data_IF_531486475907
#
_entry.id   IF_531486475907
#
_cell.length_a   1.000
_cell.length_b   1.000
_cell.length_c   1.000
_cell.angle_alpha   90.00
_cell.angle_beta   90.00
_cell.angle_gamma   90.00
#
_symmetry.space_group_name_H-M   'P 1'
#
loop_
_entity.id
_entity.type
_entity.pdbx_description
1 polymer ?
#
# COMPACT_ATOMS: atom_id res chain seq x y z
N UNK A 1 -8.53 10.56 -14.68
CA UNK A 1 -9.59 10.93 -13.54
C UNK A 1 -9.89 12.22 -12.66
N UNK A 2 -9.83 13.09 -12.52
CA UNK A 2 -9.40 14.28 -11.69
C UNK A 2 -10.02 13.46 -10.05
N UNK A 3 -9.13 12.87 -9.62
CA UNK A 3 -9.38 12.84 -7.91
C UNK A 3 -10.18 14.51 -7.23
N UNK A 4 -11.07 13.45 -6.98
CA UNK A 4 -12.63 14.12 -6.31
C UNK A 4 -11.94 15.25 -5.24
N UNK A 5 -11.77 16.93 -5.09
CA UNK A 5 -11.41 17.23 -3.86
C UNK A 5 -11.72 17.09 -2.73
N UNK A 6 -13.11 16.17 -2.46
CA UNK A 6 -12.95 15.89 -1.13
C UNK A 6 -12.16 14.63 -0.58
N UNK A 7 -11.66 13.78 -1.33
CA UNK A 7 -10.76 12.51 -1.29
C UNK A 7 -9.34 13.39 -0.57
N UNK A 8 -9.02 14.31 -1.49
CA UNK A 8 -7.64 15.30 -0.97
C UNK A 8 -8.14 15.91 0.19
N UNK A 9 -9.01 16.22 0.39
CA UNK A 9 -9.47 16.78 1.85
C UNK A 9 -9.40 15.93 3.07
N UNK A 10 -9.85 14.79 2.63
CA UNK A 10 -9.69 13.51 3.79
C UNK A 10 -8.79 12.79 3.90
N UNK A 11 -7.67 12.58 3.04
CA UNK A 11 -6.43 12.27 2.99
C UNK A 11 -5.65 13.23 4.10
N UNK A 12 -5.73 15.15 3.74
CA UNK A 12 -5.27 15.77 4.83
C UNK A 12 -5.39 15.70 5.73
N UNK A 13 -6.65 15.52 6.74
CA UNK A 13 -7.34 14.97 8.06
C UNK A 13 -6.57 14.22 8.33
N UNK A 14 -6.85 12.92 7.74
CA UNK A 14 -6.07 11.83 8.49
C UNK A 14 -4.34 11.75 8.48
N UNK A 15 -4.18 12.35 7.60
CA UNK A 15 -2.60 12.57 7.43
C UNK A 15 -1.59 13.56 8.78
N UNK A 16 -3.09 14.69 9.22
CA UNK A 16 -2.90 15.76 10.53
C UNK A 16 -2.86 15.00 11.67
N UNK A 17 -3.98 14.17 11.58
CA UNK A 17 -4.17 12.65 12.42
C UNK A 17 -3.08 12.34 13.02
N UNK A 18 -2.26 11.61 12.20
CA UNK A 18 -1.45 10.86 11.91
C UNK A 18 -0.17 11.46 12.42
N UNK A 19 -0.03 12.51 12.16
CA UNK A 19 1.40 13.48 12.16
C UNK A 19 2.40 13.39 13.11
N UNK A 20 2.00 12.57 14.47
CA UNK A 20 2.84 12.22 14.77
C UNK A 20 4.04 10.42 14.49
N UNK A 21 3.98 10.28 13.70
CA UNK A 21 4.04 9.01 13.06
C UNK A 21 4.77 9.79 11.40
N UNK A 22 4.38 10.85 11.31
CA UNK A 22 4.71 11.50 10.03
C UNK A 22 4.80 10.90 8.76
N UNK A 23 3.06 10.42 8.39
CA UNK A 23 2.96 9.21 7.04
C UNK A 23 3.46 10.11 5.81
N UNK A 24 3.89 9.68 4.89
CA UNK A 24 4.46 10.15 3.61
C UNK A 24 3.60 9.55 2.13
N UNK A 25 3.28 9.94 1.73
CA UNK A 25 2.19 8.97 0.33
C UNK A 25 3.61 9.54 -0.65
N UNK A 26 3.42 8.22 -1.60
CA UNK A 26 4.44 8.20 -2.24
C UNK A 26 3.49 7.54 -4.19
N UNK A 27 3.14 8.59 -4.73
CA UNK A 27 2.80 8.66 -6.10
C UNK A 27 3.58 7.76 -7.00
N UNK A 28 3.80 6.30 -7.47
CA UNK A 28 4.03 5.70 -8.02
C UNK A 28 3.57 4.96 -9.79
N UNK A 29 3.51 6.49 -10.24
CA UNK A 29 3.23 6.11 -11.65
C UNK A 29 4.28 5.57 -12.94
N UNK A 30 3.72 4.43 -13.74
CA UNK A 30 4.61 3.83 -14.55
C UNK A 30 4.26 4.81 -16.08
N UNK A 31 5.23 5.56 -16.47
CA UNK A 31 4.91 6.12 -18.15
C UNK A 31 5.20 5.33 -18.74
N UNK A 32 5.14 4.38 -18.51
CA UNK A 32 5.38 3.37 -19.92
C UNK A 32 3.87 3.52 -20.18
N UNK A 33 3.00 3.82 -20.86
CA UNK A 33 1.82 3.49 -21.67
C UNK A 33 1.67 2.45 -22.44
N UNK A 34 0.45 1.56 -22.51
CA UNK A 34 0.67 0.46 -23.66
C UNK A 34 1.16 -0.42 -23.72
N UNK A 35 1.48 -1.15 -22.59
CA UNK A 35 2.21 -2.64 -22.13
C UNK A 35 1.46 -3.49 -22.04
N UNK A 36 1.58 -4.57 -22.01
CA UNK A 36 0.48 -5.97 -21.39
C UNK A 36 0.91 -5.69 -20.21
N UNK A 37 -0.57 -6.13 -19.55
CA UNK A 37 -0.97 -5.96 -17.65
C UNK A 37 0.17 -6.48 -16.87
N UNK A 38 0.86 -8.02 -17.65
CA UNK A 38 1.99 -8.58 -16.78
C UNK A 38 3.36 -7.48 -17.12
N UNK A 39 3.35 -6.86 -18.02
CA UNK A 39 4.58 -5.86 -17.82
C UNK A 39 4.41 -4.79 -16.96
N UNK A 40 3.54 -3.97 -17.18
CA UNK A 40 2.94 -2.88 -16.34
C UNK A 40 3.30 -2.99 -14.94
N UNK A 41 2.94 -4.20 -14.81
CA UNK A 41 3.36 -4.47 -12.88
C UNK A 41 4.62 -5.16 -12.67
N UNK A 42 5.27 -5.51 -13.65
CA UNK A 42 6.62 -5.67 -13.21
C UNK A 42 7.48 -4.26 -13.66
N UNK A 43 7.10 -3.05 -13.95
CA UNK A 43 7.89 -2.27 -14.22
C UNK A 43 7.41 -1.32 -13.00
N UNK A 44 5.89 -1.10 -12.67
CA UNK A 44 5.75 -0.63 -11.16
C UNK A 44 5.95 -1.51 -10.39
N UNK A 45 6.38 -2.38 -10.34
CA UNK A 45 6.80 -3.46 -8.73
C UNK A 45 8.50 -2.70 -8.85
N UNK A 46 9.55 -2.33 -9.78
CA UNK A 46 10.50 -1.86 -10.04
C UNK A 46 10.55 -0.98 -8.93
N UNK A 47 9.91 0.10 -9.79
CA UNK A 47 9.60 1.74 -9.20
C UNK A 47 9.33 1.76 -7.42
N UNK A 48 8.38 0.76 -6.77
CA UNK A 48 8.01 0.72 -5.77
C UNK A 48 9.22 -0.14 -5.07
N UNK A 49 10.28 -1.11 -5.51
CA UNK A 49 11.21 -1.52 -4.73
C UNK A 49 11.85 -0.81 -4.80
N UNK A 50 12.47 0.62 -5.33
CA UNK A 50 13.37 1.37 -5.72
C UNK A 50 13.04 2.70 -4.50
N UNK A 51 11.43 2.76 -3.79
CA UNK A 51 11.15 3.41 -2.82
C UNK A 51 10.81 2.42 -1.64
N UNK A 52 11.08 1.68 -1.28
CA UNK A 52 11.33 0.25 0.27
C UNK A 52 12.65 0.40 0.23
N UNK A 53 12.39 0.23 1.85
CA UNK A 53 14.04 0.17 2.28
C UNK A 53 14.23 -1.05 2.84
N UNK A 54 15.16 -1.63 2.95
CA UNK A 54 15.52 -3.06 3.38
C UNK A 54 15.25 -3.37 4.71
N UNK A 55 15.07 -2.42 5.75
CA UNK A 55 14.35 -2.36 7.43
C UNK A 55 13.24 -2.44 7.47
N UNK A 56 12.56 -2.03 7.03
CA UNK A 56 10.57 -1.18 6.83
C UNK A 56 9.93 -2.39 6.79
N UNK A 57 8.99 -2.49 7.45
CA UNK A 57 7.64 -3.33 7.26
C UNK A 57 6.74 -3.13 6.10
N UNK A 58 6.90 -3.98 5.23
CA UNK A 58 6.09 -4.11 4.13
C UNK A 58 4.27 -4.68 4.20
N UNK A 59 3.53 -3.94 4.54
CA UNK A 59 2.15 -4.41 4.28
C UNK A 59 1.65 -3.85 2.77
N UNK A 60 0.58 -4.93 2.22
CA UNK A 60 0.35 -5.04 0.69
C UNK A 60 -1.10 -4.98 1.03
N UNK A 61 -2.00 -4.24 0.44
CA UNK A 61 -3.16 -4.62 -0.20
C UNK A 61 -3.65 -5.22 -0.86
N UNK A 62 -4.03 -6.34 -0.74
CA UNK A 62 -4.60 -7.23 -1.90
C UNK A 62 -6.17 -8.01 -1.71
N UNK A 63 -6.66 -8.37 -2.22
CA UNK A 63 -7.96 -9.31 -1.96
C UNK A 63 -8.14 -10.55 -1.47
N UNK A 64 -6.87 -11.12 -1.78
CA UNK A 64 -6.33 -12.70 -1.32
C UNK A 64 -5.69 -12.45 0.20
N UNK A 65 -5.56 -11.21 0.68
CA UNK A 65 -5.12 -10.95 2.06
C UNK A 65 -5.84 -11.75 3.11
N UNK A 66 -5.43 -11.40 4.45
CA UNK A 66 -5.66 -11.82 5.46
C UNK A 66 -7.09 -10.74 5.83
N UNK A 67 -8.20 -10.93 6.25
CA UNK A 67 -9.38 -10.01 6.95
C UNK A 67 -8.92 -10.01 8.39
N UNK A 68 -9.22 -8.85 9.09
CA UNK A 68 -8.38 -8.35 10.09
C UNK A 68 -9.72 -7.43 11.19
N UNK A 69 -10.37 -8.26 12.30
CA UNK A 69 -10.99 -7.08 12.74
C UNK A 69 -9.61 -5.92 13.61
N UNK A 70 -10.99 -4.40 13.60
CA UNK A 70 -9.75 -3.26 13.87
C UNK A 70 -8.62 -3.66 15.25
N UNK A 71 -9.46 -4.34 16.07
CA UNK A 71 -8.40 -4.21 17.43
C UNK A 71 -7.37 -5.69 17.16
N UNK A 72 -7.58 -6.85 16.13
CA UNK A 72 -6.44 -7.54 15.60
C UNK A 72 -5.69 -7.05 14.42
N UNK A 73 -6.50 -6.10 13.70
CA UNK A 73 -5.16 -4.82 13.17
C UNK A 73 -4.06 -4.26 13.97
N UNK A 74 -4.59 -3.41 14.88
CA UNK A 74 -4.21 -3.22 15.41
C UNK A 74 -2.74 -3.91 16.39
N UNK A 75 -2.97 -4.92 16.93
CA UNK A 75 -2.13 -6.11 17.48
C UNK A 75 -1.21 -6.47 16.26
N UNK A 76 -1.42 -6.84 15.05
CA UNK A 76 -0.75 -6.85 13.97
C UNK A 76 0.25 -5.98 13.82
N UNK A 77 -0.14 -4.54 13.67
CA UNK A 77 0.89 -3.16 13.45
C UNK A 77 1.50 -3.02 15.19
N UNK A 78 1.44 -3.29 15.99
CA UNK A 78 1.88 -2.84 17.23
C UNK A 78 3.56 -4.50 17.05
N UNK A 79 3.10 -5.12 16.60
CA UNK A 79 3.90 -6.97 16.41
C UNK A 79 4.63 -6.41 14.98
N UNK A 80 4.22 -5.76 13.92
CA UNK A 80 5.37 -5.27 13.06
C UNK A 80 6.23 -4.39 13.03
N UNK A 81 5.68 -3.16 13.90
CA UNK A 81 6.99 -2.15 14.73
C UNK A 81 7.57 -3.07 15.88
N UNK A 82 7.26 -3.77 16.73
CA UNK A 82 8.62 -4.66 17.48
C UNK A 82 9.42 -5.19 16.44
N UNK A 83 8.94 -6.00 15.21
CA UNK A 83 9.90 -6.83 14.54
C UNK A 83 11.14 -5.80 13.41
N UNK A 84 10.60 -4.81 12.89
CA UNK A 84 11.21 -4.04 12.05
C UNK A 84 11.16 -2.40 12.25
N UNK A 85 11.19 -2.24 13.64
CA UNK A 85 11.44 -0.64 14.18
C UNK A 85 10.01 0.63 13.88
N UNK A 86 10.17 1.53 13.67
CA UNK A 86 8.78 2.23 13.38
C UNK A 86 8.53 2.07 12.13
N UNK A 87 9.01 1.81 11.12
CA UNK A 87 8.89 2.50 9.90
C UNK A 87 7.81 1.04 9.04
N UNK A 88 6.87 1.44 8.62
CA UNK A 88 6.30 0.64 7.65
C UNK A 88 5.48 1.56 6.64
N UNK A 89 5.56 0.41 5.32
CA UNK A 89 5.33 1.05 4.20
C UNK A 89 4.72 0.43 3.96
N UNK A 90 2.97 1.35 3.40
CA UNK A 90 1.31 0.48 3.12
C UNK A 90 2.02 0.55 1.33
N UNK A 91 1.57 -0.44 0.51
CA UNK A 91 1.71 -0.68 -0.81
C UNK A 91 0.34 -1.07 -1.49
N UNK A 92 -0.68 -0.23 -2.03
CA UNK A 92 -1.42 -0.52 -2.49
C UNK A 92 -1.71 -0.29 -4.44
N UNK A 93 -1.83 -1.39 -4.98
CA UNK A 93 -1.41 -1.62 -5.83
C UNK A 93 -2.71 -1.04 -7.29
N UNK A 94 -2.05 -0.18 -8.48
CA UNK A 94 -2.93 -0.35 -9.43
C UNK A 94 -4.32 -0.73 -10.00
N UNK A 95 -4.79 -0.74 -11.42
CA UNK A 95 -6.10 -1.36 -11.53
C UNK A 95 -6.00 -2.92 -11.68
N UNK A 96 -4.76 -3.20 -12.28
CA UNK A 96 -4.12 -4.63 -12.32
C UNK A 96 -3.62 -5.51 -11.33
N UNK A 97 -3.43 -4.66 -9.92
CA UNK A 97 -2.96 -5.07 -9.31
C UNK A 97 -1.46 -5.36 -8.80
N UNK A 98 -0.85 -6.01 -7.86
CA UNK A 98 0.30 -5.67 -7.60
C UNK A 98 0.90 -7.51 -8.27
N UNK A 99 2.60 -6.95 -8.75
CA UNK A 99 3.15 -7.98 -9.01
C UNK A 99 3.79 -8.92 -8.10
N UNK A 100 3.47 -10.20 -7.80
CA UNK A 100 3.94 -11.36 -7.63
C UNK A 100 4.79 -11.33 -6.76
N UNK A 101 6.28 -10.58 -7.22
CA UNK A 101 7.80 -10.39 -6.14
C UNK A 101 7.30 -9.26 -4.90
N UNK A 102 6.26 -8.44 -5.34
CA UNK A 102 6.04 -7.54 -4.14
C UNK A 102 5.29 -8.02 -3.04
N UNK A 103 4.25 -8.64 -3.12
CA UNK A 103 3.13 -9.59 -2.56
C UNK A 103 3.89 -10.63 -1.82
N UNK A 104 4.94 -11.15 -2.60
CA UNK A 104 6.01 -12.26 -1.99
C UNK A 104 7.16 -11.88 -0.59
N UNK A 105 7.20 -10.39 -0.69
CA UNK A 105 8.12 -9.52 0.32
C UNK A 105 7.24 -8.87 1.29
N UNK A 106 5.98 -8.97 1.12
CA UNK A 106 5.33 -8.44 2.24
C UNK A 106 5.26 -9.10 3.53
N UNK A 107 5.61 -8.73 4.69
CA UNK A 107 5.47 -9.09 5.86
C UNK A 107 3.93 -9.06 6.46
N UNK A 108 2.85 -8.53 5.87
CA UNK A 108 1.15 -8.92 6.16
C UNK A 108 0.91 -8.32 4.71
N UNK A 109 -0.48 -9.52 3.93
CA UNK A 109 -0.97 -8.88 3.14
C UNK A 109 -1.93 -9.02 3.90
N UNK A 110 -2.64 -7.66 3.47
CA UNK A 110 -4.37 -7.26 3.90
C UNK A 110 -5.28 -7.27 3.36
N UNK A 111 -6.61 -7.82 3.59
CA UNK A 111 -7.52 -7.43 2.41
C UNK A 111 -8.68 -6.55 3.39
N UNK A 112 -8.57 -5.65 2.58
CA UNK A 112 -10.17 -4.86 3.25
C UNK A 112 -11.61 -5.38 2.93
N UNK A 113 -11.82 -6.90 2.46
CA UNK A 113 -12.98 -7.09 2.24
C UNK A 113 -12.95 -8.16 0.68
N UNK A 114 -13.76 -8.82 0.61
CA UNK A 114 -14.14 -9.56 -0.76
C UNK A 114 -14.39 -8.45 -1.93
N UNK A 115 -14.59 -7.49 -1.76
CA UNK A 115 -15.14 -6.37 -2.81
C UNK A 115 -13.44 -5.65 -3.58
N UNK A 116 -13.64 -5.67 -4.59
CA UNK A 116 -12.51 -5.08 -5.70
C UNK A 116 -13.06 -3.19 -5.18
N UNK A 117 -12.20 -2.69 -3.95
CA UNK A 117 -12.40 -1.43 -3.62
C UNK A 117 -11.09 -0.52 -5.36
N UNK A 118 -11.69 0.90 -5.95
CA UNK A 118 -10.95 1.28 -6.44
C UNK A 118 -9.51 2.25 -5.80
N UNK A 119 -8.07 1.98 -6.35
CA UNK A 119 -6.87 2.47 -5.83
C UNK A 119 -7.05 4.03 -5.69
N UNK A 120 -8.00 5.05 -6.06
CA UNK A 120 -8.08 6.24 -5.59
C UNK A 120 -9.39 6.35 -4.63
N UNK A 121 -9.74 5.70 -3.93
CA UNK A 121 -11.27 5.55 -3.16
C UNK A 121 -10.45 6.87 -1.87
#
# INVERSE_FOLDING_TARGET
>A
MKSSHALKGAIEEYCKRLSAYAPQIIEVDCKKTGLPPEQQKQEEAKLIEKTLTKKEGLVVLDEKGKQFTSRDFSHQIAALYKEHGIHLNFVIGGADGLDASIIRKADLTLSLGKATWPHMM
#
